data_IF_368175834914
#
_entry.id   IF_368175834914
#
_cell.length_a   1.000
_cell.length_b   1.000
_cell.length_c   1.000
_cell.angle_alpha   90.00
_cell.angle_beta   90.00
_cell.angle_gamma   90.00
#
_symmetry.space_group_name_H-M   'P 1'
#
loop_
_entity.id
_entity.type
_entity.pdbx_description
1 polymer ?
#
# COMPACT_ATOMS: atom_id res chain seq x y z
N UNK A 1 -11.31 28.13 2.20
CA UNK A 1 -11.87 28.20 0.98
C UNK A 1 -12.59 26.79 0.51
N UNK A 2 -13.94 26.29 1.15
CA UNK A 2 -14.30 25.04 1.32
C UNK A 2 -15.37 24.68 -0.53
N UNK A 3 -14.86 23.99 -0.81
CA UNK A 3 -14.98 23.46 -2.29
C UNK A 3 -16.87 23.27 -1.86
N UNK A 4 -17.33 23.53 -3.10
CA UNK A 4 -18.97 23.36 -2.91
C UNK A 4 -19.93 22.84 -4.32
N UNK A 5 -20.19 21.82 -3.87
CA UNK A 5 -20.90 21.16 -4.83
C UNK A 5 -21.41 22.30 -6.34
N UNK A 6 -22.14 22.80 -5.54
CA UNK A 6 -23.08 24.09 -6.69
C UNK A 6 -21.65 24.91 -7.59
N UNK A 7 -20.47 25.36 -7.43
CA UNK A 7 -19.05 25.72 -8.21
C UNK A 7 -18.66 24.56 -8.85
N UNK A 8 -18.35 23.57 -8.29
CA UNK A 8 -18.10 22.64 -9.40
C UNK A 8 -18.71 22.43 -10.59
N UNK A 9 -19.88 21.98 -9.90
CA UNK A 9 -20.86 22.06 -11.28
C UNK A 9 -20.85 23.01 -12.24
N UNK A 10 -21.15 24.22 -11.74
CA UNK A 10 -21.25 25.31 -12.51
C UNK A 10 -19.58 25.84 -13.28
N UNK A 11 -18.68 25.10 -12.55
CA UNK A 11 -17.66 25.37 -13.52
C UNK A 11 -17.26 24.21 -14.58
N UNK A 12 -17.59 22.87 -14.19
CA UNK A 12 -17.74 22.02 -15.04
C UNK A 12 -18.80 21.96 -16.36
N UNK A 13 -20.10 22.67 -15.93
CA UNK A 13 -20.68 22.90 -17.19
C UNK A 13 -20.33 23.99 -18.07
N UNK A 14 -19.76 25.52 -17.54
CA UNK A 14 -19.07 26.42 -18.40
C UNK A 14 -18.29 25.75 -19.13
N UNK A 15 -17.27 25.00 -18.48
CA UNK A 15 -16.24 24.68 -19.80
C UNK A 15 -16.91 23.53 -20.74
N UNK A 16 -17.61 22.57 -20.61
CA UNK A 16 -18.05 21.92 -21.33
C UNK A 16 -19.56 22.38 -22.32
N UNK A 17 -20.14 23.94 -21.85
CA UNK A 17 -21.04 25.14 -22.61
C UNK A 17 -20.25 25.51 -23.90
N UNK A 18 -18.71 25.33 -23.70
CA UNK A 18 -17.75 25.77 -24.70
C UNK A 18 -16.93 24.84 -25.84
N UNK A 19 -17.58 23.77 -25.59
CA UNK A 19 -17.39 22.45 -26.46
C UNK A 19 -15.94 21.89 -25.76
N UNK A 20 -15.23 22.32 -24.86
CA UNK A 20 -14.38 21.14 -24.25
C UNK A 20 -14.82 20.26 -23.54
N UNK A 21 -13.99 18.96 -23.32
CA UNK A 21 -14.44 18.41 -22.66
C UNK A 21 -13.25 17.67 -21.42
N UNK A 22 -12.60 18.51 -21.00
CA UNK A 22 -11.38 18.28 -20.31
C UNK A 22 -11.96 17.61 -18.97
N UNK A 23 -11.83 16.56 -18.38
CA UNK A 23 -11.98 16.29 -17.12
C UNK A 23 -11.65 17.02 -16.00
N UNK A 24 -12.86 17.64 -14.77
CA UNK A 24 -13.04 18.27 -13.95
C UNK A 24 -13.11 17.80 -12.37
N UNK A 25 -12.05 18.38 -11.78
CA UNK A 25 -12.02 17.72 -10.20
C UNK A 25 -11.72 18.33 -9.45
N UNK A 26 -12.05 18.68 -7.83
CA UNK A 26 -11.33 19.42 -6.90
C UNK A 26 -10.39 18.21 -6.62
N UNK A 27 -9.49 18.76 -6.09
CA UNK A 27 -8.06 18.75 -5.08
C UNK A 27 -8.36 18.61 -3.54
N UNK A 28 -8.52 18.06 -2.82
CA UNK A 28 -8.72 17.97 -1.26
C UNK A 28 -8.63 17.15 -0.53
N UNK A 29 -8.19 17.25 0.50
CA UNK A 29 -7.68 15.76 1.44
C UNK A 29 -8.89 15.19 1.35
N UNK A 30 -8.72 13.68 1.85
CA UNK A 30 -10.26 12.71 1.51
C UNK A 30 -10.87 12.72 2.90
N UNK A 31 -10.24 13.80 4.09
CA UNK A 31 -11.26 13.65 4.86
C UNK A 31 -12.57 14.72 4.30
N UNK A 32 -12.45 15.20 3.33
CA UNK A 32 -13.67 16.54 2.85
C UNK A 32 -14.19 15.69 2.06
N UNK A 33 -13.85 14.95 1.19
CA UNK A 33 -14.81 13.90 0.71
C UNK A 33 -15.32 12.94 1.60
N UNK A 34 -15.17 12.36 2.49
CA UNK A 34 -15.13 11.70 3.58
C UNK A 34 -16.78 12.19 4.55
N UNK A 35 -16.51 13.71 4.72
CA UNK A 35 -17.61 14.69 5.36
C UNK A 35 -18.48 14.71 4.34
N UNK A 36 -18.15 15.09 2.74
CA UNK A 36 -18.98 15.56 1.91
C UNK A 36 -18.93 14.37 0.48
N UNK A 37 -19.46 13.49 0.74
CA UNK A 37 -19.77 12.18 -0.06
C UNK A 37 -20.59 12.98 -1.51
N UNK A 38 -21.46 13.58 -1.37
CA UNK A 38 -22.25 14.26 -2.70
C UNK A 38 -20.92 14.81 -3.49
N UNK A 39 -19.49 15.42 -2.93
CA UNK A 39 -18.67 15.85 -4.03
C UNK A 39 -18.26 15.19 -4.77
N UNK A 40 -18.31 13.72 -4.32
CA UNK A 40 -17.82 12.54 -5.91
C UNK A 40 -18.99 12.74 -6.86
N UNK A 41 -20.52 13.02 -6.79
CA UNK A 41 -21.26 13.17 -8.09
C UNK A 41 -20.24 14.85 -8.70
N UNK A 42 -20.03 15.72 -8.39
CA UNK A 42 -20.00 16.74 -8.79
C UNK A 42 -18.17 16.92 -9.90
N UNK A 43 -17.15 16.14 -9.44
CA UNK A 43 -16.03 15.77 -10.19
C UNK A 43 -16.31 14.71 -11.56
N UNK A 44 -15.24 14.32 -12.24
CA UNK A 44 -15.28 13.58 -13.24
C UNK A 44 -14.33 12.88 -12.86
N UNK A 45 -13.50 13.14 -12.14
CA UNK A 45 -12.67 11.66 -11.05
C UNK A 45 -12.61 12.18 -9.99
N UNK A 46 -12.30 11.66 -8.83
CA UNK A 46 -11.90 11.77 -7.23
C UNK A 46 -10.02 12.16 -7.50
N UNK A 47 -9.80 13.29 -6.53
CA UNK A 47 -8.30 13.73 -6.59
C UNK A 47 -8.34 14.03 -5.25
N UNK A 48 -7.26 13.45 -4.78
CA UNK A 48 -7.45 13.89 -3.09
C UNK A 48 -5.68 14.22 -2.82
N UNK A 49 -5.68 14.67 -2.27
CA UNK A 49 -4.35 15.26 -1.41
C UNK A 49 -3.96 14.04 -0.24
N UNK A 50 -2.85 13.45 -0.33
CA UNK A 50 -2.46 12.48 1.03
C UNK A 50 -1.44 12.13 1.31
N UNK A 51 -0.89 12.60 2.13
CA UNK A 51 0.40 12.63 3.13
C UNK A 51 0.46 12.07 4.35
N UNK A 52 0.75 10.56 3.92
CA UNK A 52 0.68 9.78 5.76
C UNK A 52 1.92 10.95 6.63
N UNK A 53 3.15 11.46 5.77
CA UNK A 53 4.14 11.68 6.28
C UNK A 53 3.35 12.59 7.49
N UNK A 54 2.42 13.78 7.24
CA UNK A 54 2.15 14.76 8.31
C UNK A 54 0.83 13.90 9.34
N UNK A 55 0.73 13.04 8.56
CA UNK A 55 -0.04 12.29 10.00
C UNK A 55 0.93 11.58 10.72
N UNK A 56 2.19 11.95 11.40
CA UNK A 56 3.12 11.36 12.29
C UNK A 56 3.48 10.12 11.60
N UNK A 57 3.24 9.41 10.68
CA UNK A 57 2.69 7.91 10.09
C UNK A 57 4.93 7.41 10.78
N UNK A 58 4.71 6.11 10.79
CA UNK A 58 6.28 5.62 10.81
C UNK A 58 6.43 5.09 9.07
N UNK A 59 7.48 5.62 8.19
CA UNK A 59 8.20 5.24 7.00
C UNK A 59 7.51 3.80 6.54
N UNK A 60 7.23 2.69 7.14
CA UNK A 60 7.11 1.87 7.67
C UNK A 60 5.67 1.16 7.07
N UNK A 61 4.91 2.30 7.56
CA UNK A 61 3.27 1.94 7.54
C UNK A 61 2.60 3.31 6.33
N UNK A 62 3.73 4.16 5.98
CA UNK A 62 3.31 5.28 5.16
C UNK A 62 2.20 4.67 3.79
N UNK A 63 2.79 3.91 3.41
CA UNK A 63 1.51 2.91 1.95
C UNK A 63 0.42 2.62 2.65
N UNK A 64 0.34 2.16 3.59
CA UNK A 64 -1.04 1.38 4.21
C UNK A 64 -1.55 2.40 4.95
N UNK A 65 -0.92 2.92 5.47
CA UNK A 65 -1.71 4.40 6.01
C UNK A 65 -2.73 5.03 5.04
N UNK A 66 -2.05 5.11 3.73
CA UNK A 66 -2.48 5.84 2.47
C UNK A 66 -3.96 4.95 1.99
N UNK A 67 -3.82 3.70 1.65
CA UNK A 67 -4.52 2.53 1.58
C UNK A 67 -5.53 2.39 2.20
N UNK A 68 -5.48 2.35 3.92
CA UNK A 68 -6.60 2.40 4.81
C UNK A 68 -7.84 3.68 5.06
N UNK A 69 -6.89 4.91 4.43
CA UNK A 69 -7.51 6.18 4.10
C UNK A 69 -8.62 6.37 3.05
N UNK A 70 -7.98 5.38 1.61
CA UNK A 70 -8.52 5.64 0.81
C UNK A 70 -9.67 4.18 0.53
N UNK A 71 -9.89 3.81 1.51
CA UNK A 71 -10.89 2.35 1.72
C UNK A 71 -12.08 2.46 1.37
N UNK A 72 -12.82 3.88 2.42
CA UNK A 72 -14.03 3.76 1.79
C UNK A 72 -14.55 4.65 0.48
N UNK A 73 -13.60 5.52 0.29
CA UNK A 73 -13.59 6.67 -0.65
C UNK A 73 -13.30 5.57 -2.11
N UNK A 74 -12.45 4.58 -2.25
CA UNK A 74 -12.89 3.76 -3.35
C UNK A 74 -13.52 3.02 -3.83
N UNK A 75 -14.46 2.60 -2.86
CA UNK A 75 -15.94 1.56 -3.20
C UNK A 75 -16.66 3.11 -3.31
N UNK A 76 -16.98 4.10 -2.63
CA UNK A 76 -17.76 4.80 -3.53
C UNK A 76 -17.38 5.78 -4.70
N UNK A 77 -16.34 5.93 -5.21
CA UNK A 77 -15.69 6.14 -6.17
C UNK A 77 -15.84 5.06 -7.42
N UNK A 78 -15.89 3.84 -7.07
CA UNK A 78 -15.86 2.63 -7.86
C UNK A 78 -17.90 2.67 -8.01
N UNK A 79 -18.70 2.33 -7.45
CA UNK A 79 -19.86 2.66 -7.32
C UNK A 79 -20.43 3.78 -8.35
N UNK A 80 -19.63 4.84 -8.53
CA UNK A 80 -19.74 6.15 -9.06
C UNK A 80 -19.37 5.92 -10.56
N UNK A 81 -18.49 5.05 -10.83
CA UNK A 81 -18.06 4.72 -12.12
C UNK A 81 -16.98 6.08 -12.21
N UNK A 82 -16.64 6.16 -11.16
CA UNK A 82 -15.48 6.90 -10.70
C UNK A 82 -14.09 6.69 -10.27
N UNK A 83 -12.49 7.13 -11.16
CA UNK A 83 -11.61 6.82 -10.79
C UNK A 83 -10.89 7.32 -9.54
N UNK A 84 -10.11 7.10 -8.59
CA UNK A 84 -9.46 8.11 -7.89
C UNK A 84 -7.66 8.52 -8.44
N UNK A 85 -7.85 9.61 -8.13
CA UNK A 85 -6.43 10.13 -8.52
C UNK A 85 -5.24 10.80 -7.04
N UNK A 86 -4.18 10.24 -6.76
CA UNK A 86 -3.81 10.82 -5.58
C UNK A 86 -3.33 11.72 -6.52
N UNK A 87 -3.16 13.27 -6.21
CA UNK A 87 -3.24 14.59 -7.16
C UNK A 87 -1.53 15.07 -6.01
N UNK A 88 -1.63 14.81 -5.03
CA UNK A 88 -0.57 15.06 -3.94
C UNK A 88 -0.10 14.09 -2.92
N UNK A 89 0.90 13.61 -3.23
CA UNK A 89 1.57 12.63 -1.92
C UNK A 89 3.37 13.27 -1.78
N UNK A 90 3.68 12.44 -0.65
CA UNK A 90 5.30 12.69 -0.72
C UNK A 90 5.91 12.69 0.61
N UNK A 91 7.18 12.99 1.21
CA UNK A 91 8.06 12.42 2.36
C UNK A 91 9.14 13.35 2.09
N UNK A 92 9.04 14.19 3.23
CA UNK A 92 10.44 15.15 3.02
C UNK A 92 11.33 14.21 3.17
N UNK A 93 12.90 14.62 2.68
CA UNK A 93 14.11 14.01 2.82
C UNK A 93 15.05 14.78 4.18
N UNK A 94 14.38 15.48 4.96
CA UNK A 94 15.27 16.97 5.74
C UNK A 94 13.93 17.66 6.58
N UNK A 95 14.23 18.48 7.26
CA UNK A 95 13.89 19.20 8.52
C UNK A 95 13.69 18.35 9.61
N UNK A 96 12.80 19.23 10.72
CA UNK A 96 11.91 18.53 11.63
C UNK A 96 10.71 18.86 11.83
N UNK A 97 9.63 18.70 12.59
CA UNK A 97 8.78 19.00 13.03
C UNK A 97 7.94 17.96 13.62
N UNK A 98 7.09 18.43 14.57
CA UNK A 98 6.42 17.18 16.21
C UNK A 98 5.45 16.80 15.53
N UNK A 99 4.77 17.06 14.18
CA UNK A 99 3.62 16.92 13.72
C UNK A 99 3.64 16.12 11.99
N UNK A 100 5.05 15.39 12.00
CA UNK A 100 4.97 14.95 10.93
C UNK A 100 5.67 13.44 11.31
N UNK A 101 5.94 12.79 9.93
CA UNK A 101 6.93 11.76 10.32
C UNK A 101 8.62 12.14 9.97
N UNK A 102 9.30 11.24 10.99
CA UNK A 102 10.79 11.06 10.74
C UNK A 102 10.39 11.53 9.09
N UNK A 103 11.69 12.86 8.89
CA UNK A 103 12.17 13.24 7.36
C UNK A 103 13.87 12.32 7.60
N UNK A 104 14.00 12.04 6.16
CA UNK A 104 15.34 11.64 5.70
C UNK A 104 15.19 11.27 5.00
N UNK A 105 16.36 11.10 4.12
CA UNK A 105 16.63 10.40 2.11
C UNK A 105 16.10 9.08 2.29
N UNK A 106 16.77 8.23 3.19
CA UNK A 106 16.46 6.66 3.49
C UNK A 106 14.66 6.80 3.44
N UNK A 107 13.84 7.11 4.17
CA UNK A 107 12.54 7.33 4.40
C UNK A 107 11.95 8.06 3.30
N UNK A 108 12.35 8.71 2.39
CA UNK A 108 11.68 9.58 1.63
C UNK A 108 12.14 8.38 0.79
N UNK A 109 13.26 8.01 0.12
CA UNK A 109 13.29 6.69 -0.70
C UNK A 109 12.33 5.03 -0.62
N UNK A 110 12.39 5.20 0.50
CA UNK A 110 11.29 3.66 1.33
C UNK A 110 9.97 4.01 0.97
N UNK A 111 9.39 5.13 1.29
CA UNK A 111 7.82 5.75 0.86
C UNK A 111 7.92 6.11 -0.46
N UNK A 112 8.47 6.59 -0.79
CA UNK A 112 8.34 6.24 -2.31
C UNK A 112 8.64 5.05 -3.22
N UNK A 113 9.12 4.59 -2.57
CA UNK A 113 9.10 2.68 -3.44
C UNK A 113 8.03 2.19 -2.85
N UNK A 114 7.37 2.26 -1.87
CA UNK A 114 6.59 1.54 -0.87
C UNK A 114 5.18 2.20 -1.60
N UNK A 115 5.00 3.28 -1.98
CA UNK A 115 3.87 3.97 -2.25
C UNK A 115 3.66 3.78 -4.05
N UNK A 116 4.64 3.82 -4.40
CA UNK A 116 4.93 3.33 -5.85
C UNK A 116 4.51 1.90 -6.30
N UNK A 117 4.68 0.97 -5.49
CA UNK A 117 4.29 -0.13 -5.70
C UNK A 117 2.76 -0.82 -5.29
N UNK A 118 2.45 0.20 -4.06
CA UNK A 118 0.51 0.19 -3.66
C UNK A 118 0.13 0.84 -4.72
N UNK A 119 0.64 2.04 -5.38
CA UNK A 119 -0.43 3.12 -6.36
C UNK A 119 -0.39 2.30 -7.80
N UNK A 120 0.83 1.28 -8.17
CA UNK A 120 0.81 0.71 -9.21
C UNK A 120 -0.29 -0.76 -9.25
N UNK A 121 -0.37 -1.52 -8.06
CA UNK A 121 -1.08 -2.51 -8.01
C UNK A 121 -2.57 -2.22 -8.07
N UNK A 122 -2.77 -1.28 -7.49
CA UNK A 122 -4.36 -0.56 -7.32
C UNK A 122 -4.68 0.16 -8.56
N UNK A 123 -3.51 0.18 -9.53
CA UNK A 123 -4.31 1.18 -10.53
C UNK A 123 -4.80 2.77 -10.11
N UNK A 124 -3.77 3.21 -9.03
CA UNK A 124 -4.04 4.68 -9.45
C UNK A 124 -3.17 5.55 -9.79
N UNK A 125 -3.73 6.20 -10.32
CA UNK A 125 -3.00 7.41 -10.98
C UNK A 125 -2.64 8.35 -9.86
N UNK A 126 -1.33 9.34 -10.09
CA UNK A 126 -0.68 9.85 -8.97
C UNK A 126 0.10 11.07 -9.64
N UNK A 127 0.17 12.18 -9.20
CA UNK A 127 1.53 12.91 -8.79
C UNK A 127 2.46 13.21 -7.58
N UNK A 128 3.51 12.90 -7.34
CA UNK A 128 4.60 13.11 -6.37
C UNK A 128 4.60 14.47 -6.04
N UNK A 129 4.58 15.12 -5.02
CA UNK A 129 4.80 16.28 -4.53
C UNK A 129 6.29 16.33 -3.78
N UNK A 130 7.02 16.55 -4.82
CA UNK A 130 7.32 17.83 -5.83
C UNK A 130 8.59 17.42 -6.31
N UNK A 131 8.67 18.26 -7.84
CA UNK A 131 9.75 18.21 -8.76
C UNK A 131 10.97 18.56 -7.61
N UNK A 132 10.54 19.65 -7.09
CA UNK A 132 12.11 20.33 -6.48
C UNK A 132 11.97 20.58 -5.41
N UNK A 133 13.41 20.72 -4.51
CA UNK A 133 13.14 21.23 -3.26
C UNK A 133 12.38 22.44 -3.07
N UNK A 134 12.29 23.40 -1.98
CA UNK A 134 11.53 25.01 -2.17
C UNK A 134 12.22 25.17 -0.64
N UNK A 135 13.48 25.53 -0.45
CA UNK A 135 14.06 26.19 0.62
C UNK A 135 13.64 27.43 1.07
N UNK A 136 13.03 28.53 0.28
CA UNK A 136 11.98 29.54 0.05
C UNK A 136 11.12 29.29 1.52
N UNK A 137 10.22 28.10 1.29
CA UNK A 137 8.98 28.06 2.19
C UNK A 137 9.58 27.90 3.60
N UNK A 138 10.78 27.68 3.91
CA UNK A 138 11.31 28.11 5.34
C UNK A 138 11.46 29.48 5.87
N UNK A 139 12.28 29.84 4.58
CA UNK A 139 12.50 31.49 4.60
C UNK A 139 11.39 32.02 4.70
N UNK A 140 9.74 31.84 4.62
CA UNK A 140 8.88 32.01 4.46
C UNK A 140 7.77 31.99 5.82
N UNK A 141 8.84 31.46 6.75
CA UNK A 141 8.11 31.00 7.92
C UNK A 141 7.13 29.76 8.01
N UNK A 142 7.52 28.83 7.08
CA UNK A 142 6.70 27.37 6.82
C UNK A 142 7.61 26.42 7.42
N UNK A 143 7.54 25.46 7.58
CA UNK A 143 7.88 24.44 8.21
C UNK A 143 8.94 23.69 7.80
N UNK A 144 10.40 23.70 8.62
CA UNK A 144 11.17 22.68 7.93
C UNK A 144 11.12 21.97 6.99
N UNK A 145 10.61 20.75 7.01
CA UNK A 145 10.33 19.99 6.37
C UNK A 145 9.78 19.88 5.13
N UNK A 146 9.23 21.28 5.29
CA UNK A 146 8.97 21.51 3.46
C UNK A 146 9.59 22.08 2.41
N UNK A 147 10.68 22.21 3.34
CA UNK A 147 11.77 22.54 1.75
C UNK A 147 12.29 21.79 1.87
N UNK A 148 11.96 20.09 1.69
CA UNK A 148 13.16 18.78 1.55
C UNK A 148 12.30 17.76 0.46
N UNK A 149 10.88 18.05 0.10
CA UNK A 149 10.03 17.02 -0.45
C UNK A 149 10.25 16.59 -1.53
N UNK A 150 10.95 17.59 -2.53
CA UNK A 150 11.37 17.42 -4.29
C UNK A 150 12.27 15.88 -4.18
N UNK A 151 12.12 15.66 -5.10
CA UNK A 151 13.16 14.80 -6.16
C UNK A 151 14.56 15.13 -6.48
N UNK A 152 13.75 16.75 -6.78
CA UNK A 152 15.57 17.27 -7.15
C UNK A 152 15.97 18.16 -5.91
N UNK A 153 16.72 18.76 -6.09
CA UNK A 153 17.45 20.33 -5.22
C UNK A 153 17.35 21.26 -5.88
N UNK A 154 17.31 22.75 -5.40
CA UNK A 154 17.12 23.49 -6.28
C UNK A 154 17.94 24.08 -7.39
N UNK A 155 19.23 23.52 -7.30
CA UNK A 155 19.81 23.03 -8.26
C UNK A 155 19.79 22.71 -9.71
N UNK A 156 18.23 21.60 -9.86
CA UNK A 156 17.93 20.60 -10.60
C UNK A 156 18.64 19.16 -10.35
N UNK A 157 19.38 19.26 -9.67
CA UNK A 157 20.56 17.53 -9.08
C UNK A 157 19.55 17.14 -8.63
N UNK A 158 19.66 15.85 -9.21
CA UNK A 158 18.65 14.81 -8.86
C UNK A 158 19.51 14.48 -7.50
N UNK A 159 18.60 14.51 -6.12
CA UNK A 159 18.99 13.58 -4.50
C UNK A 159 19.53 12.38 -5.00
N UNK A 160 20.68 12.08 -4.06
CA UNK A 160 21.36 10.93 -3.98
C UNK A 160 20.59 9.34 -3.97
N UNK A 161 19.42 9.90 -2.83
CA UNK A 161 18.56 8.87 -2.79
C UNK A 161 17.04 8.31 -3.69
N UNK A 162 17.46 9.01 -4.91
CA UNK A 162 16.92 8.35 -6.03
C UNK A 162 17.67 8.49 -6.91
N UNK A 163 18.74 8.81 -7.40
CA UNK A 163 19.56 8.77 -8.60
C UNK A 163 20.28 7.53 -8.51
N UNK A 164 20.40 6.30 -7.60
CA UNK A 164 20.61 5.14 -7.33
C UNK A 164 19.67 3.94 -7.14
N UNK A 165 18.47 4.79 -7.22
CA UNK A 165 17.55 3.80 -6.53
C UNK A 165 16.68 2.76 -8.12
N UNK A 166 16.46 1.90 -8.14
CA UNK A 166 16.09 0.64 -9.07
C UNK A 166 14.39 0.37 -8.50
N UNK A 167 13.84 0.80 -9.12
CA UNK A 167 12.72 0.89 -9.06
C UNK A 167 11.90 -0.24 -9.74
N UNK A 168 12.03 -1.49 -9.10
CA UNK A 168 11.59 -3.19 -9.25
C UNK A 168 10.02 -3.17 -9.54
N UNK A 169 9.53 -3.45 -10.02
CA UNK A 169 7.88 -4.10 -10.05
C UNK A 169 7.99 -5.69 -9.31
N UNK A 170 7.03 -5.10 -8.20
CA UNK A 170 7.08 -6.62 -7.88
C UNK A 170 5.53 -7.13 -8.08
N UNK A 171 5.81 -8.74 -8.90
CA UNK A 171 4.64 -9.13 -9.36
C UNK A 171 3.61 -9.69 -8.42
N UNK A 172 2.79 -9.83 -8.67
CA UNK A 172 1.47 -10.04 -7.56
C UNK A 172 0.81 -11.49 -7.96
N UNK A 173 1.10 -11.92 -7.10
CA UNK A 173 0.62 -13.58 -7.07
C UNK A 173 -0.53 -13.94 -5.92
N UNK A 174 -0.96 -14.91 -6.10
CA UNK A 174 -1.93 -15.88 -5.28
C UNK A 174 -1.15 -17.06 -4.69
N UNK A 175 -1.36 -17.08 -3.13
CA UNK A 175 -0.91 -18.01 -2.86
C UNK A 175 -2.07 -18.99 -2.10
N UNK A 176 -1.71 -20.50 -3.01
CA UNK A 176 -2.77 -21.32 -2.79
C UNK A 176 -1.99 -22.38 -2.14
N UNK A 177 -3.00 -23.26 -1.28
CA UNK A 177 -2.64 -24.55 -0.91
C UNK A 177 -3.13 -25.31 -2.09
N UNK A 178 -2.11 -26.36 -1.78
CA UNK A 178 -2.14 -27.36 -3.17
C UNK A 178 -3.09 -28.55 -2.95
N UNK A 179 -3.46 -28.79 -1.41
CA UNK A 179 -4.26 -29.81 -1.31
C UNK A 179 -5.82 -28.91 -1.75
N UNK A 180 -6.13 -28.57 -0.51
CA UNK A 180 -7.42 -27.45 -0.29
C UNK A 180 -7.85 -26.67 -1.19
N UNK A 181 -6.96 -26.39 -2.39
CA UNK A 181 -7.11 -25.22 -3.39
C UNK A 181 -7.51 -23.95 -2.77
N UNK A 182 -7.92 -23.72 -1.47
CA UNK A 182 -7.70 -22.12 -1.09
C UNK A 182 -6.31 -21.82 -1.25
N UNK A 183 -6.50 -19.85 -0.64
CA UNK A 183 -5.95 -18.98 -1.05
C UNK A 183 -5.38 -18.38 0.27
N UNK A 184 -4.10 -18.02 0.58
CA UNK A 184 -3.90 -16.81 1.62
C UNK A 184 -4.75 -16.03 1.84
N UNK A 185 -5.51 -15.35 2.57
CA UNK A 185 -6.07 -14.60 2.18
C UNK A 185 -5.84 -13.43 3.88
N UNK A 186 -5.80 -11.83 3.77
CA UNK A 186 -5.89 -11.27 5.25
C UNK A 186 -7.10 -10.31 4.89
N UNK A 187 -7.25 -9.98 6.05
CA UNK A 187 -8.49 -9.26 6.38
C UNK A 187 -8.35 -8.30 8.02
N UNK A 188 -8.06 -7.01 7.95
CA UNK A 188 -8.09 -6.44 9.37
C UNK A 188 -6.86 -7.19 10.24
N UNK A 189 -5.81 -7.32 9.67
CA UNK A 189 -4.72 -8.02 10.42
C UNK A 189 -4.82 -9.23 10.67
N UNK A 190 -5.69 -10.41 10.69
CA UNK A 190 -6.14 -11.69 10.15
C UNK A 190 -5.93 -12.70 8.86
N UNK A 191 -5.20 -13.31 9.05
CA UNK A 191 -4.65 -14.48 7.88
C UNK A 191 -5.38 -15.81 7.85
N UNK A 192 -5.80 -15.91 7.30
CA UNK A 192 -6.90 -17.15 6.88
C UNK A 192 -6.78 -17.68 5.67
N UNK A 193 -7.10 -18.91 5.32
CA UNK A 193 -7.21 -19.36 4.36
C UNK A 193 -8.78 -19.36 3.56
N UNK A 194 -9.00 -18.95 2.32
CA UNK A 194 -10.59 -18.74 1.52
C UNK A 194 -10.90 -19.16 0.53
N UNK A 195 -11.49 -19.25 -0.06
CA UNK A 195 -11.72 -19.89 -1.62
C UNK A 195 -12.33 -18.31 -2.30
N UNK A 196 -11.49 -18.48 -3.93
CA UNK A 196 -12.08 -17.69 -4.55
C UNK A 196 -13.15 -16.48 -4.30
N UNK A 197 -12.82 -15.22 -4.21
CA UNK A 197 -14.08 -14.53 -4.20
C UNK A 197 -14.89 -13.85 -5.59
N UNK A 198 -15.66 -13.50 -5.53
CA UNK A 198 -16.29 -13.16 -6.82
C UNK A 198 -16.30 -11.31 -6.45
N UNK A 199 -16.11 -10.73 -5.32
CA UNK A 199 -15.89 -9.54 -4.63
C UNK A 199 -14.74 -9.24 -5.00
N UNK A 200 -14.17 -7.85 -5.88
CA UNK A 200 -12.63 -7.40 -6.23
C UNK A 200 -12.20 -6.99 -5.10
N UNK A 201 -12.82 -6.50 -3.89
CA UNK A 201 -12.40 -6.15 -2.51
C UNK A 201 -11.48 -7.42 -1.38
N UNK A 202 -12.01 -8.45 -2.30
CA UNK A 202 -12.08 -9.46 -1.39
C UNK A 202 -10.77 -10.51 -2.35
N UNK A 203 -10.77 -10.13 -3.56
CA UNK A 203 -9.93 -10.51 -4.31
C UNK A 203 -8.71 -9.68 -3.77
N UNK A 204 -8.36 -8.23 -3.77
CA UNK A 204 -7.51 -7.93 -2.98
C UNK A 204 -7.00 -8.47 -1.47
N UNK A 205 -7.71 -8.43 -0.94
CA UNK A 205 -7.28 -9.48 -0.03
C UNK A 205 -6.19 -10.61 -0.43
N UNK A 206 -6.56 -11.41 -0.97
CA UNK A 206 -6.28 -13.01 -1.68
C UNK A 206 -5.22 -12.81 -2.44
N UNK A 207 -4.49 -11.20 -2.65
CA UNK A 207 -3.43 -11.17 -3.52
C UNK A 207 -2.23 -10.94 -2.66
N UNK A 208 -0.91 -11.05 -3.00
CA UNK A 208 0.21 -10.90 -2.40
C UNK A 208 1.43 -10.63 -2.73
N UNK A 209 2.31 -10.30 -2.55
CA UNK A 209 3.91 -10.01 -3.33
C UNK A 209 5.04 -11.02 -2.35
N UNK A 210 5.22 -11.45 -3.32
CA UNK A 210 6.85 -11.89 -2.39
C UNK A 210 8.18 -11.60 -2.83
N UNK A 211 9.33 -11.24 -1.94
CA UNK A 211 10.29 -10.84 -2.70
C UNK A 211 11.47 -12.04 -2.19
N UNK A 212 12.02 -12.19 -2.79
CA UNK A 212 12.81 -13.10 -2.53
C UNK A 212 13.95 -12.43 -1.83
N UNK A 213 14.18 -11.31 -2.70
CA UNK A 213 15.51 -10.50 -1.58
C UNK A 213 15.91 -10.16 -0.36
N UNK A 214 14.35 -9.18 0.07
CA UNK A 214 13.99 -8.99 1.05
C UNK A 214 12.95 -9.66 2.30
N UNK A 215 12.80 -11.42 1.66
CA UNK A 215 12.23 -12.31 1.72
C UNK A 215 10.74 -12.09 2.72
N UNK A 216 10.30 -10.62 2.19
CA UNK A 216 8.86 -10.26 2.93
C UNK A 216 7.63 -10.82 1.97
N UNK A 217 6.86 -11.14 2.89
CA UNK A 217 5.37 -11.44 2.04
C UNK A 217 4.53 -10.42 2.50
N UNK A 218 3.84 -9.62 1.21
CA UNK A 218 3.54 -8.61 1.61
C UNK A 218 1.61 -8.50 0.70
N UNK A 219 1.44 -7.95 1.77
CA UNK A 219 -0.02 -8.48 1.48
C UNK A 219 -0.79 -6.67 0.49
N UNK A 220 -1.46 -7.37 -0.84
CA UNK A 220 -1.87 -6.41 -1.79
C UNK A 220 -2.93 -5.34 -0.91
N UNK A 221 -4.04 -6.05 0.05
CA UNK A 221 -5.04 -5.36 0.55
C UNK A 221 -4.69 -4.34 1.55
N UNK A 222 -3.79 -4.22 2.70
CA UNK A 222 -3.33 -3.62 3.43
C UNK A 222 -2.17 -3.08 3.45
N UNK A 223 -1.17 -3.43 2.56
CA UNK A 223 0.22 -3.14 1.46
C UNK A 223 1.08 -3.38 2.98
N UNK A 224 0.58 -4.56 4.20
CA UNK A 224 1.30 -4.65 5.31
C UNK A 224 2.11 -6.44 5.28
N UNK A 225 2.83 -7.09 5.65
CA UNK A 225 3.59 -8.12 5.97
C UNK A 225 3.42 -9.01 6.49
N UNK A 226 3.62 -10.82 6.20
CA UNK A 226 2.93 -11.40 7.12
C UNK A 226 4.19 -11.86 7.96
N UNK A 227 4.04 -11.78 9.48
CA UNK A 227 4.72 -11.82 10.45
C UNK A 227 3.91 -12.88 11.28
N UNK A 228 5.30 -13.80 11.76
CA UNK A 228 4.98 -14.67 12.91
C UNK A 228 6.15 -14.74 14.34
N UNK A 229 6.02 -13.73 15.22
CA UNK A 229 6.76 -13.07 15.98
C UNK A 229 6.77 -14.70 16.94
N UNK A 230 5.87 -15.60 17.10
CA UNK A 230 5.41 -16.75 17.96
C UNK A 230 6.36 -18.05 17.98
N UNK A 231 7.54 -18.64 18.11
CA UNK A 231 8.40 -19.72 17.50
C UNK A 231 8.28 -21.28 18.68
N UNK A 232 6.87 -21.42 18.01
CA UNK A 232 5.91 -22.62 18.68
C UNK A 232 5.03 -23.61 17.81
N UNK A 233 4.53 -24.61 18.20
CA UNK A 233 3.47 -25.02 17.38
C UNK A 233 2.23 -24.44 17.81
N UNK A 234 1.65 -23.75 16.52
CA UNK A 234 0.44 -23.35 16.88
C UNK A 234 0.98 -21.86 16.88
N UNK A 235 1.57 -21.40 16.88
CA UNK A 235 2.03 -20.00 17.15
C UNK A 235 1.63 -18.59 15.93
N UNK A 236 1.09 -17.83 16.31
CA UNK A 236 0.37 -16.61 15.29
C UNK A 236 0.75 -16.33 14.24
N UNK A 237 0.44 -16.22 13.44
CA UNK A 237 0.76 -15.62 11.83
C UNK A 237 -0.31 -14.46 11.65
N UNK A 238 -0.22 -13.18 11.25
CA UNK A 238 -0.57 -12.28 11.24
C UNK A 238 0.05 -11.50 9.98
N UNK A 239 -0.94 -10.52 9.58
CA UNK A 239 -0.02 -8.88 9.12
C UNK A 239 0.45 -8.29 10.13
N UNK A 240 1.59 -7.40 9.83
CA UNK A 240 2.21 -6.51 10.54
C UNK A 240 2.99 -5.48 9.57
N UNK A 241 2.84 -4.36 10.55
CA UNK A 241 3.88 -3.24 9.07
C UNK A 241 5.56 -3.92 8.82
N UNK A 242 5.24 -3.45 7.15
CA UNK A 242 6.99 -3.85 6.79
C UNK A 242 8.08 -3.62 7.50
N UNK A 243 8.96 -4.19 8.22
CA UNK A 243 10.15 -3.84 8.73
C UNK A 243 11.29 -4.74 8.19
N UNK A 244 12.35 -3.86 7.46
CA UNK A 244 13.23 -4.33 6.24
C UNK A 244 14.21 -5.07 7.13
N UNK A 245 14.52 -5.20 8.32
CA UNK A 245 15.38 -5.56 9.36
C UNK A 245 14.70 -6.86 10.60
N UNK A 246 13.40 -7.12 10.28
CA UNK A 246 12.85 -7.84 11.52
C UNK A 246 13.11 -9.42 10.63
N UNK A 247 13.43 -10.48 11.42
CA UNK A 247 13.56 -11.32 11.27
C UNK A 247 12.20 -12.07 11.36
N UNK A 248 11.17 -12.18 12.26
CA UNK A 248 10.35 -12.50 12.22
C UNK A 248 9.22 -12.34 10.97
N UNK A 249 9.61 -11.15 10.24
CA UNK A 249 8.77 -11.25 8.94
C UNK A 249 9.59 -12.27 7.73
N UNK A 250 10.44 -12.58 8.02
CA UNK A 250 11.19 -13.22 6.83
C UNK A 250 10.66 -14.68 6.23
N UNK A 251 10.86 -15.18 5.07
CA UNK A 251 10.02 -16.05 4.77
C UNK A 251 10.58 -16.55 3.32
N UNK A 252 11.64 -17.72 2.99
CA UNK A 252 11.44 -18.62 2.55
C UNK A 252 10.87 -19.42 1.45
N UNK A 253 10.78 -19.58 0.33
CA UNK A 253 10.08 -20.22 -0.53
C UNK A 253 10.88 -21.45 -0.85
N UNK A 254 10.50 -22.86 -0.55
CA UNK A 254 10.80 -24.19 -1.17
C UNK A 254 10.27 -25.10 -2.37
N UNK A 255 10.65 -24.41 -3.48
CA UNK A 255 9.64 -25.09 -5.11
C UNK A 255 9.95 -26.34 -4.77
N UNK A 256 10.83 -26.67 -4.04
CA UNK A 256 11.13 -28.41 -4.13
C UNK A 256 9.66 -28.79 -3.15
N UNK A 257 9.42 -28.79 -2.38
CA UNK A 257 9.00 -29.16 -1.11
C UNK A 257 7.06 -28.60 -1.31
N UNK A 258 7.54 -27.28 -1.90
CA UNK A 258 6.51 -26.51 -1.80
C UNK A 258 6.27 -25.32 -0.22
N UNK A 259 7.09 -25.78 0.70
CA UNK A 259 6.63 -25.19 1.54
C UNK A 259 7.46 -23.97 1.81
N UNK A 260 6.55 -23.44 2.75
CA UNK A 260 6.82 -21.58 2.78
C UNK A 260 7.39 -21.20 3.93
N UNK A 261 9.48 -21.52 4.28
CA UNK A 261 9.77 -21.81 5.74
C UNK A 261 10.22 -20.08 5.85
N UNK A 262 9.91 -20.45 7.60
CA UNK A 262 10.41 -19.07 8.40
C UNK A 262 11.84 -19.01 8.87
N UNK A 263 12.20 -18.03 8.72
CA UNK A 263 14.00 -17.90 8.64
C UNK A 263 14.02 -17.27 10.06
N UNK A 264 13.45 -16.29 11.13
CA UNK A 264 14.23 -16.23 12.14
C UNK A 264 13.94 -17.83 12.71
N UNK A 265 13.08 -18.92 13.10
CA UNK A 265 12.51 -19.88 13.65
C UNK A 265 12.71 -20.84 12.49
N UNK A 266 14.13 -21.60 12.78
CA UNK A 266 14.12 -22.37 11.89
C UNK A 266 13.44 -24.17 12.16
N UNK A 267 13.18 -24.41 11.23
CA UNK A 267 12.43 -26.07 10.91
C UNK A 267 11.07 -25.80 11.31
N UNK A 268 10.57 -24.27 11.19
CA UNK A 268 9.10 -23.92 11.08
C UNK A 268 8.96 -23.27 9.87
N UNK A 269 7.04 -24.28 9.63
CA UNK A 269 6.85 -23.62 8.10
C UNK A 269 5.31 -22.63 8.27
N UNK A 270 5.28 -22.32 7.50
CA UNK A 270 3.54 -21.91 7.40
C UNK A 270 2.66 -23.08 7.20
N UNK A 271 1.98 -22.71 8.11
CA UNK A 271 0.52 -24.08 8.31
C UNK A 271 -0.72 -23.76 8.45
N UNK A 272 -2.18 -24.16 7.55
CA UNK A 272 -3.33 -24.29 7.50
C UNK A 272 -3.47 -25.00 8.48
N UNK A 273 -4.07 -24.72 9.63
CA UNK A 273 -4.76 -25.35 10.65
C UNK A 273 -6.41 -25.25 9.88
N UNK A 274 -6.86 -26.35 9.76
CA UNK A 274 -8.14 -26.54 8.71
C UNK A 274 -9.29 -27.04 10.25
N UNK A 275 -9.20 -27.02 11.45
CA UNK A 275 -9.74 -27.45 12.20
C UNK A 275 -9.88 -26.49 13.35
N UNK A 276 -9.12 -24.97 13.26
CA UNK A 276 -9.33 -24.19 13.67
C UNK A 276 -10.03 -22.73 12.50
N UNK A 277 -10.70 -23.07 11.46
CA UNK A 277 -11.20 -21.90 10.97
C UNK A 277 -10.21 -21.64 9.59
N UNK A 278 -8.91 -22.50 9.15
CA UNK A 278 -8.29 -22.13 8.43
C UNK A 278 -7.74 -21.50 8.58
N UNK A 279 -7.29 -21.30 10.17
CA UNK A 279 -6.64 -20.26 9.99
C UNK A 279 -5.08 -20.40 9.69
N UNK A 280 -4.15 -19.30 9.79
CA UNK A 280 -2.75 -19.86 9.34
C UNK A 280 -1.91 -19.67 10.93
N UNK A 281 -0.67 -20.88 11.03
CA UNK A 281 -0.08 -20.64 12.18
C UNK A 281 1.19 -20.77 11.51
N UNK A 282 2.52 -20.87 12.70
CA UNK A 282 3.57 -21.55 12.58
C UNK A 282 3.65 -22.64 13.28
N UNK A 283 3.98 -23.80 12.51
CA UNK A 283 3.97 -25.18 12.87
C UNK A 283 5.79 -25.97 12.46
N UNK A 284 5.86 -26.79 13.01
CA UNK A 284 6.70 -27.46 12.89
C UNK A 284 6.85 -28.32 10.60
N UNK A 285 8.28 -27.65 10.13
CA UNK A 285 8.03 -28.49 8.93
C UNK A 285 7.98 -29.70 8.37
N UNK A 286 6.79 -30.61 7.98
CA UNK A 286 6.48 -31.22 7.57
C UNK A 286 5.74 -31.62 5.82
N UNK A 287 7.37 -31.89 5.35
CA UNK A 287 7.22 -32.11 3.79
C UNK A 287 5.75 -33.00 3.22
N UNK A 288 5.69 -33.78 4.22
CA UNK A 288 4.53 -34.86 4.04
C UNK A 288 2.87 -33.97 4.31
N UNK A 289 2.89 -33.09 4.74
CA UNK A 289 2.00 -32.07 5.22
C UNK A 289 1.22 -31.37 4.30
N UNK A 290 -0.15 -31.90 3.86
CA UNK A 290 -0.85 -31.49 2.62
C UNK A 290 -0.71 -29.42 3.02
N UNK A 291 -1.20 -29.57 4.24
CA UNK A 291 -1.43 -28.32 4.86
C UNK A 291 -0.36 -27.31 4.65
N UNK A 292 0.77 -27.77 4.45
CA UNK A 292 2.22 -26.89 4.29
C UNK A 292 2.19 -26.95 3.01
N UNK A 293 2.12 -27.13 1.99
CA UNK A 293 2.12 -27.16 0.94
C UNK A 293 1.29 -26.10 -0.23
N UNK A 294 2.19 -25.23 -0.72
CA UNK A 294 2.26 -23.52 -1.20
C UNK A 294 2.47 -23.70 -2.48
N UNK A 295 1.23 -23.28 -3.18
CA UNK A 295 1.99 -22.65 -4.85
C UNK A 295 1.29 -21.08 -4.94
N UNK A 296 2.53 -20.64 -6.04
CA UNK A 296 2.74 -19.36 -6.06
C UNK A 296 2.19 -19.00 -7.46
N UNK A 297 0.17 -18.62 -7.74
CA UNK A 297 0.31 -18.37 -9.15
C UNK A 297 -0.38 -17.47 -9.70
N UNK A 298 -0.30 -17.36 -10.47
CA UNK A 298 -0.94 -15.75 -11.27
C UNK A 298 -2.52 -15.15 -11.04
N UNK A 299 -2.72 -14.57 -10.38
CA UNK A 299 -3.95 -14.18 -9.41
C UNK A 299 -5.30 -14.22 -10.77
N UNK A 300 -4.95 -14.00 -12.15
CA UNK A 300 -5.56 -13.94 -13.32
C UNK A 300 -5.87 -15.45 -13.22
N UNK A 301 -4.83 -16.82 -13.14
CA UNK A 301 -5.71 -17.68 -12.74
C UNK A 301 -6.17 -18.81 -12.07
N UNK A 302 -6.83 -18.14 -11.02
CA UNK A 302 -7.03 -18.69 -9.81
C UNK A 302 -8.58 -19.46 -10.11
#
# INVERSE_FOLDING_TARGET
>A
MFASMSGEKKIRDYIRGRGKNTPVTIADVIDIYNANPQLVDAVDYVSVNQFSFWERADVNEGAAITLDRLKNLRVLAANKGKKIVISETGWSSGGSDPSAGVASPENQAKFFFDFFQMARSHNFDYYWYVAFDSKWRVTNGGKEVEADFGVFQEDDTMKSNFQGMTIGWMDPRAIRNVGTKRLLSENGGNVYMSVKSADWLVQEQQVWFFDSYTQQVRSKSSDRCLDAYQGWNGGIVHVYRCIDDEANQKWTYDSSTGQLKHVKYQGFCLDQDAGQGNKLQLYGCSPNNSNQHWSFIDPGNI
#
